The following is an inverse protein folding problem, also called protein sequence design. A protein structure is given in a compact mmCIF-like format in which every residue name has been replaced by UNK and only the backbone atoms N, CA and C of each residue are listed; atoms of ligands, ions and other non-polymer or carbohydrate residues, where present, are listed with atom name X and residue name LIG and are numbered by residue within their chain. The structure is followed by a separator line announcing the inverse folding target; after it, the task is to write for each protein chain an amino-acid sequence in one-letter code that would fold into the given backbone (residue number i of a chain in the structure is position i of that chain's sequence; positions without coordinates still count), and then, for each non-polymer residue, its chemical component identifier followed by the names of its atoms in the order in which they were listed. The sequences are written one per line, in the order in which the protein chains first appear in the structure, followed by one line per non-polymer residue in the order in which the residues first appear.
data_IF_823721594944
#
_entry.id   IF_823721594944
#
_cell.length_a   1.000
_cell.length_b   1.000
_cell.length_c   1.000
_cell.angle_alpha   90.00
_cell.angle_beta   90.00
_cell.angle_gamma   90.00
#
_symmetry.space_group_name_H-M   'P 1'
#
loop_
_entity.id
_entity.type
_entity.pdbx_description
1 polymer ?
#
# COMPACT_ATOMS: atom_id res chain seq x y z
N UNK A 1 66.94 1.00 -12.68
CA UNK A 1 65.75 -0.14 -12.07
C UNK A 1 65.62 1.07 -10.99
N UNK A 2 63.86 1.65 -11.32
CA UNK A 2 63.62 1.96 -10.42
C UNK A 2 61.97 1.37 -10.22
N UNK A 3 61.89 0.94 -9.32
CA UNK A 3 60.79 1.00 -8.41
C UNK A 3 60.36 1.96 -7.91
N UNK A 4 58.81 2.05 -8.54
CA UNK A 4 58.10 3.14 -8.08
C UNK A 4 56.55 2.32 -7.28
N UNK A 5 57.08 2.41 -5.66
CA UNK A 5 56.27 2.17 -5.18
C UNK A 5 55.19 2.69 -4.88
N UNK A 6 53.59 2.63 -5.68
CA UNK A 6 52.43 3.11 -5.84
C UNK A 6 51.59 3.06 -4.64
N UNK A 7 51.04 3.82 -3.34
CA UNK A 7 50.66 3.98 -2.45
C UNK A 7 49.38 3.21 -2.26
N UNK A 8 48.80 2.47 -1.49
CA UNK A 8 47.08 1.78 -1.90
C UNK A 8 46.32 3.48 -1.47
N UNK A 9 46.42 4.16 -1.23
CA UNK A 9 45.31 5.23 -0.34
C UNK A 9 44.20 5.63 -1.07
N UNK A 10 44.22 5.73 -2.12
CA UNK A 10 43.24 6.24 -3.41
C UNK A 10 42.12 5.15 -3.72
N UNK A 11 41.86 3.73 -2.90
CA UNK A 11 41.05 2.39 -3.31
C UNK A 11 40.27 2.63 -2.13
N UNK A 12 40.37 3.60 -0.98
CA UNK A 12 39.72 3.56 0.61
C UNK A 12 38.70 4.68 0.26
N UNK A 13 38.94 5.27 -0.25
CA UNK A 13 37.74 6.62 -0.50
C UNK A 13 36.68 6.89 -1.48
N UNK A 14 37.29 5.63 -2.77
CA UNK A 14 36.00 5.48 -3.53
C UNK A 14 35.21 4.32 -2.92
N UNK A 15 35.76 3.38 -2.01
CA UNK A 15 35.06 2.54 -0.98
C UNK A 15 33.89 3.36 -0.24
N UNK A 16 34.22 3.82 0.66
CA UNK A 16 33.64 5.17 1.56
C UNK A 16 32.75 6.00 0.55
N UNK A 17 33.06 6.53 -0.34
CA UNK A 17 32.29 7.25 -0.94
C UNK A 17 30.73 6.21 -1.62
N UNK A 18 31.32 5.00 -1.70
CA UNK A 18 29.81 4.04 -2.41
C UNK A 18 28.99 3.88 -1.42
N UNK A 19 29.66 3.47 -0.11
CA UNK A 19 29.20 2.89 0.67
C UNK A 19 28.25 4.30 1.69
N UNK A 20 28.40 4.99 1.65
CA UNK A 20 27.80 6.44 2.14
C UNK A 20 26.69 6.71 1.12
N UNK A 21 26.72 6.83 -0.02
CA UNK A 21 25.93 7.03 -1.21
C UNK A 21 24.76 6.03 -0.97
N UNK A 22 25.37 4.67 -1.15
CA UNK A 22 24.41 3.26 -0.76
C UNK A 22 23.70 3.51 0.63
N UNK A 23 23.74 3.71 1.71
CA UNK A 23 22.91 3.89 3.09
C UNK A 23 22.05 5.64 2.43
N UNK A 24 22.42 6.25 2.18
CA UNK A 24 21.77 7.83 1.61
C UNK A 24 20.46 7.50 0.72
N UNK A 25 20.87 6.21 0.07
CA UNK A 25 19.70 5.85 -1.10
C UNK A 25 18.35 4.95 -0.20
N UNK A 26 19.08 4.45 0.91
CA UNK A 26 18.15 3.42 1.37
C UNK A 26 17.42 4.36 2.46
N UNK A 27 18.01 4.91 2.81
CA UNK A 27 17.31 5.93 3.87
C UNK A 27 16.16 6.60 3.37
N UNK A 28 16.06 7.23 2.25
CA UNK A 28 15.51 7.71 1.09
C UNK A 28 14.37 6.89 0.78
N UNK A 29 14.56 6.02 0.60
CA UNK A 29 13.43 4.62 0.09
C UNK A 29 12.27 4.52 0.92
N UNK A 30 13.05 3.86 2.40
CA UNK A 30 12.61 3.65 3.21
C UNK A 30 11.72 4.83 3.68
N UNK A 31 12.15 5.83 3.66
CA UNK A 31 11.25 7.14 4.02
C UNK A 31 9.84 7.66 3.09
N UNK A 32 10.23 7.61 1.65
CA UNK A 32 9.14 7.44 0.88
C UNK A 32 8.24 6.33 1.19
N UNK A 33 9.07 4.43 1.53
CA UNK A 33 7.76 3.78 1.61
C UNK A 33 7.05 3.96 2.78
N UNK A 34 7.56 4.41 3.83
CA UNK A 34 6.42 5.00 4.93
C UNK A 34 5.79 6.28 4.68
N UNK A 35 5.75 7.12 3.60
CA UNK A 35 5.15 7.95 3.38
C UNK A 35 3.82 7.45 2.42
N UNK A 36 4.14 6.65 1.66
CA UNK A 36 3.33 5.70 0.84
C UNK A 36 2.25 4.49 1.73
N UNK A 37 2.67 3.84 2.76
CA UNK A 37 1.98 3.80 3.96
C UNK A 37 1.41 4.47 4.72
N UNK A 38 1.43 5.66 4.69
CA UNK A 38 0.71 6.67 5.17
C UNK A 38 -0.31 7.12 4.51
N UNK A 39 -0.61 7.29 3.30
CA UNK A 39 -1.02 7.62 2.18
C UNK A 39 -2.10 6.70 2.26
N UNK A 40 -1.59 5.38 1.95
CA UNK A 40 -2.47 4.20 1.69
C UNK A 40 -3.04 3.97 3.21
N UNK A 41 -2.46 4.55 4.26
CA UNK A 41 -3.05 4.30 5.29
C UNK A 41 -4.68 5.34 5.93
N UNK A 42 -4.34 5.83 5.46
CA UNK A 42 -5.50 7.32 4.82
C UNK A 42 -6.62 7.03 4.17
N UNK A 43 -6.69 6.07 3.29
CA UNK A 43 -7.69 5.43 2.25
C UNK A 43 -8.95 5.46 2.84
N UNK A 44 -9.36 4.73 3.81
CA UNK A 44 -10.43 4.23 4.51
C UNK A 44 -10.86 5.28 5.20
N UNK A 45 -9.99 6.18 5.62
CA UNK A 45 -10.74 7.45 6.11
C UNK A 45 -11.32 8.22 5.24
N UNK A 46 -10.66 8.83 4.23
CA UNK A 46 -11.08 9.79 3.16
C UNK A 46 -12.14 8.86 2.38
N UNK A 47 -11.98 7.64 2.59
CA UNK A 47 -13.52 7.07 1.77
C UNK A 47 -14.63 6.98 2.35
N UNK A 48 -14.48 6.81 3.95
CA UNK A 48 -15.10 7.16 4.72
C UNK A 48 -15.81 8.15 4.93
N UNK A 49 -14.91 9.38 5.07
CA UNK A 49 -15.59 10.95 4.64
C UNK A 49 -16.49 11.27 3.85
N UNK A 50 -15.80 10.71 2.48
CA UNK A 50 -16.33 11.06 1.58
C UNK A 50 -18.18 10.38 1.23
N UNK A 51 -17.82 9.42 1.85
CA UNK A 51 -18.92 8.47 1.28
C UNK A 51 -20.48 8.73 2.50
N UNK A 52 -19.75 8.95 3.43
CA UNK A 52 -21.30 9.36 4.76
C UNK A 52 -21.17 10.86 5.31
N UNK A 53 -20.26 11.87 5.04
CA UNK A 53 -20.27 13.36 5.01
C UNK A 53 -21.27 13.57 3.55
N UNK A 54 -20.75 13.39 2.45
CA UNK A 54 -21.27 13.54 1.17
C UNK A 54 -21.85 12.77 0.24
N UNK A 55 -22.16 10.89 1.16
CA UNK A 55 -23.16 10.51 0.60
C UNK A 55 -22.75 10.07 -1.13
N UNK A 56 -21.36 10.16 -0.94
CA UNK A 56 -20.53 9.49 -2.67
C UNK A 56 -20.79 8.15 -2.91
N UNK A 57 -21.49 7.55 -3.94
CA UNK A 57 -21.35 6.04 -4.39
C UNK A 57 -19.52 5.23 -3.90
N UNK A 58 -19.82 4.32 -3.34
CA UNK A 58 -18.33 3.46 -3.61
C UNK A 58 -17.70 3.08 -4.62
N UNK A 59 -18.44 2.58 -5.94
CA UNK A 59 -18.14 2.32 -6.70
C UNK A 59 -18.02 3.60 -7.60
N UNK A 60 -18.79 4.38 -8.26
CA UNK A 60 -18.45 5.55 -8.52
C UNK A 60 -17.43 7.00 -8.07
N UNK A 61 -17.03 6.53 -6.67
CA UNK A 61 -16.03 6.66 -5.61
C UNK A 61 -14.59 6.52 -6.44
N UNK A 62 -14.61 5.33 -6.32
CA UNK A 62 -13.77 4.37 -6.98
C UNK A 62 -13.49 4.52 -8.48
N UNK A 63 -14.68 4.51 -9.04
CA UNK A 63 -14.09 4.49 -10.82
C UNK A 63 -13.52 5.85 -10.89
N UNK A 64 -14.09 7.55 -10.40
CA UNK A 64 -13.94 8.49 -10.58
C UNK A 64 -12.79 8.91 -10.14
N UNK A 65 -12.01 8.41 -8.94
CA UNK A 65 -10.44 8.35 -8.40
C UNK A 65 -9.25 8.13 -9.31
N UNK A 66 -9.56 6.87 -9.69
CA UNK A 66 -8.64 6.29 -10.21
C UNK A 66 -8.97 6.37 -11.63
N UNK A 67 -10.37 7.11 -12.38
CA UNK A 67 -9.99 7.92 -14.11
C UNK A 67 -9.18 8.75 -13.85
N UNK A 68 -9.25 9.89 -12.81
CA UNK A 68 -8.56 11.25 -12.53
C UNK A 68 -6.93 11.21 -11.88
N UNK A 69 -6.72 9.90 -11.48
CA UNK A 69 -5.13 9.62 -11.36
C UNK A 69 -4.52 9.15 -12.47
N UNK A 70 -5.71 8.25 -13.49
CA UNK A 70 -5.10 7.71 -14.81
C UNK A 70 -5.08 8.64 -15.83
N UNK A 71 -5.97 9.44 -15.89
CA UNK A 71 -5.56 10.82 -17.16
C UNK A 71 -4.39 11.55 -16.64
N UNK A 72 -4.35 11.82 -15.11
CA UNK A 72 -3.04 12.85 -14.62
C UNK A 72 -2.03 12.31 -14.86
N UNK A 73 -1.84 11.22 -14.81
CA UNK A 73 -0.42 10.10 -14.84
C UNK A 73 -0.23 10.17 -16.33
N UNK A 74 -1.07 9.35 -17.47
CA UNK A 74 -0.94 9.94 -18.54
C UNK A 74 -0.39 11.29 -19.15
N UNK A 75 -0.95 12.52 -18.41
CA UNK A 75 -0.70 13.35 -19.15
C UNK A 75 0.36 14.21 -18.74
N UNK A 76 1.08 13.70 -17.40
CA UNK A 76 2.46 14.51 -16.89
C UNK A 76 3.32 13.15 -16.38
N UNK A 77 3.14 12.09 -17.13
CA UNK A 77 4.22 11.42 -16.97
C UNK A 77 4.22 10.34 -18.42
N UNK A 78 3.95 11.18 -19.29
CA UNK A 78 3.65 10.54 -20.96
C UNK A 78 5.26 10.17 -21.15
N UNK A 79 6.23 10.97 -20.74
CA UNK A 79 7.93 10.59 -21.55
C UNK A 79 7.96 9.53 -20.43
N UNK A 80 7.60 8.95 -19.25
CA UNK A 80 8.31 8.05 -18.45
C UNK A 80 7.48 6.95 -18.54
N UNK A 81 6.42 6.97 -19.25
CA UNK A 81 5.74 5.58 -19.80
C UNK A 81 5.82 4.80 -20.97
N UNK A 82 6.82 3.94 -20.33
CA UNK A 82 6.97 2.90 -21.08
C UNK A 82 5.91 1.62 -21.74
N UNK A 83 5.00 1.70 -22.18
CA UNK A 83 3.93 0.66 -22.53
C UNK A 83 3.88 0.30 -23.46
N UNK A 84 5.12 -0.02 -24.00
CA UNK A 84 5.71 -1.31 -24.64
C UNK A 84 6.47 -2.05 -24.19
N UNK A 85 6.72 -1.69 -22.68
CA UNK A 85 8.16 -3.07 -21.77
C UNK A 85 6.99 -4.31 -21.42
N UNK A 86 5.56 -4.46 -21.56
CA UNK A 86 5.12 -5.55 -21.50
C UNK A 86 4.04 -6.11 -22.51
N UNK A 87 4.16 -7.51 -22.29
CA UNK A 87 3.32 -7.96 -23.36
C UNK A 87 1.68 -8.06 -22.91
N UNK A 88 0.79 -7.72 -23.52
CA UNK A 88 -0.66 -7.54 -23.45
C UNK A 88 -0.94 -9.05 -21.85
N UNK A 89 -0.28 -9.86 -22.45
CA UNK A 89 -0.71 -11.38 -21.78
C UNK A 89 -0.38 -11.01 -20.01
N UNK A 90 0.75 -10.13 -19.55
CA UNK A 90 0.75 -9.99 -18.66
C UNK A 90 0.39 -8.22 -17.64
N UNK A 91 0.06 -7.79 -18.82
CA UNK A 91 -0.92 -6.45 -18.34
C UNK A 91 -2.31 -7.04 -18.19
N UNK A 92 -2.63 -7.62 -18.84
CA UNK A 92 -4.39 -8.69 -18.13
C UNK A 92 -4.11 -9.25 -16.76
N UNK A 93 -3.23 -10.38 -16.49
CA UNK A 93 -2.55 -10.87 -15.53
C UNK A 93 -2.64 -10.05 -14.47
N UNK A 94 -2.00 -8.60 -14.13
CA UNK A 94 -1.70 -7.57 -13.05
C UNK A 94 -2.88 -6.39 -13.35
N UNK A 95 -3.68 -6.24 -14.29
CA UNK A 95 -5.02 -6.04 -14.48
C UNK A 95 -5.84 -6.58 -12.96
N UNK A 96 -5.95 -7.67 -14.12
CA UNK A 96 -7.10 -8.97 -12.98
C UNK A 96 -6.74 -9.33 -11.51
N UNK A 97 -5.08 -9.00 -11.40
CA UNK A 97 -5.11 -9.29 -9.77
C UNK A 97 -5.64 -8.06 -8.90
N UNK A 98 -5.21 -6.95 -9.78
CA UNK A 98 -5.94 -5.43 -9.14
C UNK A 98 -7.02 -5.48 -8.69
N UNK A 99 -8.42 -5.77 -9.65
CA UNK A 99 -9.56 -5.55 -10.40
C UNK A 99 -10.03 -6.44 -8.87
N UNK A 100 -9.33 -8.28 -8.97
CA UNK A 100 -9.48 -9.24 -8.23
C UNK A 100 -9.80 -8.68 -6.46
N UNK A 101 -8.02 -8.02 -6.04
CA UNK A 101 -8.07 -7.89 -4.88
C UNK A 101 -8.90 -6.55 -4.51
N UNK A 102 -9.41 -5.80 -5.35
CA UNK A 102 -10.03 -4.62 -4.95
C UNK A 102 -11.86 -4.95 -5.20
N UNK A 103 -12.41 -6.16 -5.51
CA UNK A 103 -13.66 -6.90 -5.31
C UNK A 103 -13.82 -7.48 -4.43
N UNK A 104 -12.65 -8.62 -3.86
CA UNK A 104 -12.28 -8.97 -2.38
C UNK A 104 -12.60 -8.39 -1.32
N UNK A 105 -11.71 -7.38 -1.36
CA UNK A 105 -12.03 -6.28 -0.08
C UNK A 105 -13.11 -5.17 -0.25
N UNK A 106 -13.44 -5.07 -1.21
CA UNK A 106 -14.74 -4.36 -1.00
C UNK A 106 -16.71 -5.24 -0.69
N UNK A 107 -16.07 -6.80 -0.86
CA UNK A 107 -17.24 -7.96 -0.34
C UNK A 107 -17.23 -8.09 0.43
N UNK A 108 -15.66 -8.24 1.40
CA UNK A 108 -14.98 -8.56 2.47
C UNK A 108 -15.79 -7.62 3.57
N UNK A 109 -15.47 -6.39 3.09
CA UNK A 109 -16.00 -4.83 3.86
C UNK A 109 -17.56 -4.65 4.24
N UNK A 110 -18.86 -5.90 3.12
CA UNK A 110 -19.82 -5.82 4.02
C UNK A 110 -20.22 -7.08 4.86
N UNK A 111 -19.34 -8.08 4.49
CA UNK A 111 -19.34 -9.11 5.14
C UNK A 111 -19.20 -9.70 6.68
N UNK A 112 -18.28 -8.53 6.63
CA UNK A 112 -17.12 -9.02 8.29
C UNK A 112 -16.75 -7.58 8.78
N UNK A 113 -16.48 -7.30 9.88
CA UNK A 113 -16.29 -6.23 10.77
C UNK A 113 -14.96 -5.53 10.10
N UNK A 114 -14.85 -4.53 10.25
CA UNK A 114 -13.84 -3.76 9.35
C UNK A 114 -12.34 -4.42 10.05
N UNK A 115 -12.40 -4.73 11.16
CA UNK A 115 -11.49 -5.26 12.22
C UNK A 115 -10.82 -6.44 11.34
N UNK A 116 -11.70 -6.93 10.94
CA UNK A 116 -11.04 -8.58 10.08
C UNK A 116 -10.34 -8.42 8.98
N UNK A 117 -11.06 -7.57 8.16
CA UNK A 117 -10.37 -6.92 7.30
C UNK A 117 -9.05 -6.57 7.08
N UNK A 118 -9.09 -5.55 8.22
CA UNK A 118 -7.26 -4.85 8.70
C UNK A 118 -6.21 -6.48 9.18
N UNK A 119 -7.38 -7.09 10.08
CA UNK A 119 -6.13 -8.35 10.41
C UNK A 119 -5.76 -9.09 9.63
N UNK A 120 -6.76 -9.42 8.72
CA UNK A 120 -6.80 -10.88 7.41
C UNK A 120 -5.49 -9.80 6.77
N UNK A 121 -5.18 -8.33 6.04
CA UNK A 121 -4.31 -8.12 5.38
C UNK A 121 -3.20 -7.54 6.45
N UNK A 122 -2.90 -8.10 7.00
CA UNK A 122 -1.71 -7.82 7.72
C UNK A 122 -1.15 -9.37 7.91
N UNK A 123 -1.65 -9.96 7.29
CA UNK A 123 -0.86 -11.29 7.07
C UNK A 123 -0.45 -11.56 5.51
N UNK A 124 -0.49 -10.34 4.38
CA UNK A 124 0.02 -10.67 3.10
C UNK A 124 1.46 -9.86 3.73
N UNK A 125 2.21 -9.44 4.22
CA UNK A 125 3.64 -9.70 4.61
C UNK A 125 4.60 -10.87 4.93
N UNK A 126 4.00 -11.68 5.80
CA UNK A 126 4.00 -13.02 5.83
C UNK A 126 3.90 -14.10 4.98
N UNK A 127 3.17 -13.63 3.74
CA UNK A 127 2.88 -14.45 2.47
C UNK A 127 3.96 -13.90 1.28
N UNK A 128 4.36 -12.52 1.59
CA UNK A 128 5.10 -12.30 0.96
C UNK A 128 6.69 -12.60 0.90
N UNK A 129 7.02 -12.65 2.23
CA UNK A 129 8.18 -12.92 2.28
C UNK A 129 8.43 -14.36 2.55
N UNK A 130 7.12 -15.47 2.08
CA UNK A 130 7.63 -16.70 2.21
C UNK A 130 7.54 -17.14 0.87
N UNK A 131 6.40 -16.16 -0.28
CA UNK A 131 6.79 -16.84 -1.54
C UNK A 131 8.05 -16.17 -1.99
N UNK A 132 8.50 -14.70 -1.35
CA UNK A 132 9.82 -14.16 -2.43
C UNK A 132 10.80 -15.09 -1.90
N UNK A 133 11.19 -15.65 -0.96
CA UNK A 133 11.90 -16.69 -0.72
C UNK A 133 12.27 -17.78 -1.38
N UNK A 134 11.04 -18.67 -1.65
CA UNK A 134 10.53 -19.51 -2.42
C UNK A 134 10.75 -19.47 -3.77
N UNK A 135 10.17 -18.59 -4.37
CA UNK A 135 9.97 -18.27 -6.04
C UNK A 135 11.08 -17.61 -6.48
N UNK A 136 11.28 -16.44 -5.93
CA UNK A 136 12.03 -15.24 -6.31
C UNK A 136 13.68 -15.51 -6.00
N UNK A 137 13.95 -16.45 -4.92
CA UNK A 137 14.74 -16.73 -4.28
C UNK A 137 15.84 -15.62 -3.57
N UNK A 138 15.19 -14.78 -3.37
CA UNK A 138 15.20 -13.46 -2.72
C UNK A 138 15.95 -13.55 -1.23
N UNK A 139 16.90 -12.92 -0.42
CA UNK A 139 17.25 -13.56 0.71
C UNK A 139 16.80 -11.98 1.27
N UNK A 140 15.79 -12.83 3.03
CA UNK A 140 15.48 -11.61 3.40
C UNK A 140 15.94 -10.75 4.32
N UNK A 141 15.97 -9.88 3.95
CA UNK A 141 16.61 -8.54 5.29
C UNK A 141 16.53 -8.90 6.44
N UNK A 142 17.50 -8.88 7.06
CA UNK A 142 18.23 -9.41 8.53
C UNK A 142 17.01 -8.43 9.79
N UNK A 143 15.96 -9.55 10.50
CA UNK A 143 14.94 -8.67 11.16
C UNK A 143 14.01 -8.74 10.64
N UNK A 144 13.82 -9.15 9.64
CA UNK A 144 12.45 -9.37 9.02
C UNK A 144 10.91 -10.14 9.60
N UNK A 145 12.10 -11.40 10.15
CA UNK A 145 10.71 -12.38 10.50
C UNK A 145 10.50 -11.27 11.68
N UNK A 146 11.28 -11.03 12.96
CA UNK A 146 10.22 -11.10 14.19
C UNK A 146 10.05 -9.52 14.69
N UNK A 147 10.36 -8.41 13.24
CA UNK A 147 9.78 -7.26 13.08
C UNK A 147 8.34 -7.72 12.40
N UNK A 148 8.38 -8.32 11.98
CA UNK A 148 6.85 -9.30 10.76
C UNK A 148 5.75 -9.75 12.14
N UNK A 149 6.07 -10.57 13.22
CA UNK A 149 5.80 -10.90 14.35
C UNK A 149 5.83 -9.60 15.26
N UNK A 150 6.09 -8.78 15.92
CA UNK A 150 5.59 -7.68 16.70
C UNK A 150 4.89 -6.91 15.88
N UNK A 151 4.97 -6.35 14.44
CA UNK A 151 4.06 -5.64 14.13
C UNK A 151 2.55 -6.12 14.33
N UNK A 152 2.83 -7.45 13.50
CA UNK A 152 1.50 -8.37 13.66
C UNK A 152 0.19 -8.44 15.08
N UNK A 153 1.30 -8.51 16.25
CA UNK A 153 0.98 -8.69 17.48
C UNK A 153 0.66 -6.80 18.04
N UNK A 154 1.07 -5.99 17.55
CA UNK A 154 0.87 -5.06 17.84
C UNK A 154 -0.48 -4.26 16.97
N UNK A 155 -0.41 -4.92 15.74
CA UNK A 155 -1.51 -4.43 14.99
C UNK A 155 -2.78 -4.95 15.43
N UNK A 156 -2.65 -6.29 16.31
CA UNK A 156 -4.15 -7.09 17.02
C UNK A 156 -4.23 -6.48 17.66
N UNK A 157 -3.31 -5.54 18.77
CA UNK A 157 -4.05 -4.69 20.03
C UNK A 157 -4.46 -3.34 19.35
N UNK A 158 -4.34 -3.08 18.12
CA UNK A 158 -4.62 -1.76 17.60
C UNK A 158 -6.15 -1.83 17.45
N UNK A 159 -6.28 -3.24 16.68
CA UNK A 159 -7.62 -3.50 16.50
C UNK A 159 -8.45 -4.19 16.95
N UNK A 160 -8.04 -4.56 18.33
CA UNK A 160 -8.96 -4.91 19.41
C UNK A 160 -9.33 -3.74 20.44
N UNK A 161 -7.99 -2.94 20.65
CA UNK A 161 -8.61 -1.42 21.24
C UNK A 161 -9.70 -0.88 20.08
N UNK A 162 -9.91 -0.51 19.04
CA UNK A 162 -10.50 0.10 18.33
C UNK A 162 -12.16 -0.66 17.86
N UNK A 163 -13.31 0.24 18.71
CA UNK A 163 -14.84 -0.55 17.82
C UNK A 163 -14.75 0.02 16.37
N UNK A 164 -15.39 -1.19 15.87
CA UNK A 164 -16.26 -1.03 14.64
C UNK A 164 -17.21 -0.79 14.38
N UNK A 165 -18.29 -0.22 13.66
CA UNK A 165 -19.15 0.56 13.45
C UNK A 165 -20.27 -0.47 12.96
N UNK A 166 -19.94 -1.42 12.03
CA UNK A 166 -20.87 -2.32 11.30
C UNK A 166 -20.28 -4.33 12.03
N UNK A 167 -21.79 -3.79 12.42
CA UNK A 167 -22.05 -5.91 12.57
C UNK A 167 -22.06 -6.70 11.91
N UNK A 168 -21.83 -7.59 11.50
CA UNK A 168 -21.85 -8.53 10.52
C UNK A 168 -23.71 -9.03 11.26
N UNK A 169 -24.33 -9.51 10.28
CA UNK A 169 -25.48 -9.46 9.62
C UNK A 169 -25.61 -10.89 10.36
N UNK A 170 -25.10 -12.06 10.38
CA UNK A 170 -25.25 -13.39 10.88
C UNK A 170 -23.36 -13.91 10.99
N UNK A 171 -23.33 -15.24 12.02
CA UNK A 171 -22.09 -15.48 11.88
C UNK A 171 -21.58 -16.40 10.96
N UNK A 172 -22.52 -17.03 9.51
CA UNK A 172 -22.05 -17.47 8.26
C UNK A 172 -21.15 -16.77 7.39
N UNK A 173 -22.14 -14.74 7.69
CA UNK A 173 -21.74 -13.77 7.04
C UNK A 173 -20.52 -13.37 7.41
N UNK A 174 -20.31 -13.44 8.53
CA UNK A 174 -19.07 -13.11 9.06
C UNK A 174 -17.63 -13.96 8.63
N UNK A 175 -18.05 -15.40 8.59
CA UNK A 175 -16.77 -16.33 8.05
C UNK A 175 -16.46 -16.24 6.74
N UNK A 176 -17.44 -15.65 5.92
CA UNK A 176 -17.32 -15.27 4.61
C UNK A 176 -16.01 -14.10 4.50
N UNK A 177 -16.77 -13.32 5.06
CA UNK A 177 -16.29 -12.01 4.74
C UNK A 177 -14.63 -12.12 5.27
N UNK A 178 -14.13 -12.63 6.07
CA UNK A 178 -13.21 -13.29 6.66
C UNK A 178 -12.27 -14.34 5.75
N UNK A 179 -13.10 -15.21 5.08
CA UNK A 179 -12.45 -16.00 3.88
C UNK A 179 -12.32 -14.91 2.90
N UNK A 180 -12.57 -14.04 2.31
CA UNK A 180 -12.81 -12.49 1.20
C UNK A 180 -11.71 -12.02 1.81
N UNK A 181 -11.42 -11.70 2.73
CA UNK A 181 -10.37 -10.66 3.34
C UNK A 181 -9.26 -11.78 3.06
N UNK A 182 -8.55 -12.56 3.96
CA UNK A 182 -7.75 -13.71 3.64
C UNK A 182 -7.61 -13.62 2.08
N UNK A 183 -8.25 -13.81 1.32
CA UNK A 183 -8.20 -14.20 -0.55
C UNK A 183 -7.61 -12.70 -0.78
N UNK A 184 -7.95 -11.79 -0.51
CA UNK A 184 -7.64 -10.30 -0.71
C UNK A 184 -6.09 -9.81 -0.42
N UNK A 185 -6.00 -10.78 1.06
CA UNK A 185 -4.71 -10.49 1.88
C UNK A 185 -3.53 -11.06 0.28
N UNK A 186 -4.21 -12.41 0.03
CA UNK A 186 -3.52 -13.13 -1.24
C UNK A 186 -2.86 -12.61 -2.08
N UNK A 187 -4.03 -12.07 -2.72
CA UNK A 187 -3.78 -11.11 -3.62
C UNK A 187 -3.24 -9.79 -4.15
N UNK A 188 -3.05 -9.30 -2.40
CA UNK A 188 -2.05 -8.07 -1.99
C UNK A 188 -0.61 -8.63 -2.00
N UNK A 189 -0.54 -10.05 -1.80
CA UNK A 189 1.02 -10.64 -1.63
C UNK A 189 1.57 -10.85 -3.30
N UNK A 190 0.47 -11.48 -4.04
CA UNK A 190 0.83 -11.85 -5.70
C UNK A 190 1.10 -10.16 -6.02
N UNK A 191 0.41 -9.67 -5.82
CA UNK A 191 0.12 -7.91 -6.57
C UNK A 191 1.98 -7.35 -6.13
N UNK A 192 2.00 -7.40 -4.63
CA UNK A 192 3.83 -6.95 -4.24
C UNK A 192 4.53 -8.30 -5.37
N UNK A 193 4.46 -9.30 -5.19
CA UNK A 193 5.21 -9.76 -5.89
C UNK A 193 5.51 -9.41 -7.33
N UNK A 194 4.71 -9.25 -8.13
CA UNK A 194 3.86 -9.23 -9.50
C UNK A 194 4.80 -7.34 -9.64
N UNK A 195 4.40 -6.58 -9.09
CA UNK A 195 4.98 -5.62 -9.22
C UNK A 195 7.07 -5.52 -9.30
N UNK A 196 7.47 -6.24 -8.43
CA UNK A 196 8.61 -6.43 -8.15
C UNK A 196 9.08 -7.38 -9.37
N UNK A 197 8.70 -8.64 -9.92
CA UNK A 197 8.73 -8.78 -11.06
C UNK A 197 8.63 -8.19 -12.46
N UNK A 198 7.62 -7.69 -13.12
CA UNK A 198 7.62 -6.86 -14.04
C UNK A 198 8.71 -5.37 -13.82
N UNK A 199 8.62 -5.14 -12.80
CA UNK A 199 9.92 -3.87 -12.61
C UNK A 199 11.14 -4.54 -13.20
N UNK A 200 11.89 -5.94 -12.63
CA UNK A 200 12.87 -6.60 -12.82
C UNK A 200 13.05 -6.75 -15.11
N UNK A 201 11.49 -6.65 -15.08
CA UNK A 201 11.37 -6.47 -16.96
C UNK A 201 11.71 -5.41 -17.43
N UNK A 202 11.60 -4.21 -16.70
CA UNK A 202 11.86 -2.62 -17.15
C UNK A 202 10.61 -1.95 -17.39
N UNK A 203 9.32 -2.51 -16.46
CA UNK A 203 8.22 -1.81 -16.19
C UNK A 203 8.59 -0.67 -15.42
N UNK A 204 8.57 0.55 -15.63
CA UNK A 204 8.58 1.55 -14.41
C UNK A 204 7.39 1.90 -13.74
N UNK A 205 7.60 2.27 -12.42
CA UNK A 205 6.27 2.24 -11.61
C UNK A 205 5.13 3.37 -11.63
N UNK A 206 5.43 4.26 -12.72
CA UNK A 206 4.23 5.06 -13.32
C UNK A 206 3.51 4.15 -14.84
N UNK A 207 4.61 3.37 -15.11
CA UNK A 207 3.87 2.23 -15.86
C UNK A 207 2.64 1.49 -15.36
N UNK A 208 3.23 0.81 -14.51
CA UNK A 208 2.28 -0.23 -13.89
C UNK A 208 1.44 0.44 -12.57
N UNK A 209 1.24 1.85 -12.39
CA UNK A 209 0.18 2.46 -11.82
C UNK A 209 -0.35 3.00 -13.24
N UNK A 210 0.02 3.18 -14.23
CA UNK A 210 -0.81 3.38 -15.78
C UNK A 210 -1.77 2.14 -15.96
N UNK A 211 -1.23 0.82 -15.38
CA UNK A 211 -1.96 0.16 -15.69
C UNK A 211 -2.85 -0.68 -14.98
N UNK A 212 -2.55 -0.12 -13.70
CA UNK A 212 -3.36 -0.40 -12.60
C UNK A 212 -4.63 0.43 -12.57
N UNK A 213 -4.54 2.20 -12.57
CA UNK A 213 -4.99 2.96 -13.16
C UNK A 213 -6.57 2.97 -13.77
N UNK A 214 -6.73 2.63 -15.01
CA UNK A 214 -7.29 2.53 -16.45
C UNK A 214 -8.28 1.32 -15.99
N UNK A 215 -7.32 -0.12 -15.89
CA UNK A 215 -8.48 -1.21 -16.03
C UNK A 215 -9.26 -1.32 -14.77
N UNK A 216 -8.92 -0.45 -13.96
CA UNK A 216 -9.67 -0.86 -12.39
C UNK A 216 -11.09 0.52 -12.44
N UNK A 217 -10.60 1.62 -12.79
CA UNK A 217 -11.42 2.78 -13.27
C UNK A 217 -12.51 2.39 -14.26
N UNK A 218 -11.74 1.62 -15.23
CA UNK A 218 -13.36 1.24 -16.14
C UNK A 218 -14.14 0.03 -16.06
N UNK A 219 -13.39 -0.47 -15.06
CA UNK A 219 -14.41 -2.04 -14.05
C UNK A 219 -14.99 -1.00 -12.94
N UNK A 220 -15.17 -0.77 -12.40
CA UNK A 220 -15.57 0.09 -11.39
C UNK A 220 -16.31 0.71 -11.80
N UNK A 221 -16.44 1.15 -12.81
CA UNK A 221 -17.30 2.50 -13.78
C UNK A 221 -18.80 1.68 -14.14
N UNK A 222 -18.33 0.25 -14.92
CA UNK A 222 -19.29 -0.39 -15.35
C UNK A 222 -19.67 -0.82 -14.00
N UNK A 223 -19.68 -1.44 -13.15
CA UNK A 223 -20.27 -2.18 -12.09
C UNK A 223 -21.22 -0.74 -11.30
N UNK A 224 -20.45 0.05 -11.71
CA UNK A 224 -21.17 1.49 -10.79
C UNK A 224 -22.64 1.64 -11.51
N UNK A 225 -22.49 1.39 -12.59
CA UNK A 225 -23.59 1.52 -13.84
C UNK A 225 -24.58 0.24 -13.74
N UNK A 226 -24.22 -0.72 -13.78
CA UNK A 226 -24.55 -1.92 -13.85
C UNK A 226 -25.51 -1.95 -12.27
N UNK A 227 -25.22 -1.73 -11.16
CA UNK A 227 -26.02 -1.69 -9.97
C UNK A 227 -26.75 -0.36 -10.00
N UNK A 228 -26.83 0.53 -11.01
CA UNK A 228 -27.63 1.46 -10.89
C UNK A 228 -27.41 2.58 -9.45
N UNK A 229 -26.33 2.53 -9.27
CA UNK A 229 -25.54 3.54 -7.76
C UNK A 229 -25.91 5.06 -7.94
N UNK A 230 -26.55 5.81 -7.17
CA UNK A 230 -26.93 7.00 -7.41
C UNK A 230 -25.70 8.09 -7.56
N UNK A 231 -25.49 8.34 -8.83
CA UNK A 231 -24.79 9.82 -9.19
C UNK A 231 -25.47 10.58 -8.37
N UNK A 232 -26.61 11.54 -8.33
CA UNK A 232 -26.95 12.73 -7.68
C UNK A 232 -25.77 13.75 -6.42
N UNK A 233 -25.41 12.57 -5.84
CA UNK A 233 -24.14 13.21 -4.85
C UNK A 233 -22.99 14.28 -5.63
N UNK A 234 -22.83 14.02 -6.87
CA UNK A 234 -21.58 13.95 -7.33
C UNK A 234 -22.18 15.46 -8.44
N UNK A 235 -22.98 15.40 -8.59
CA UNK A 235 -23.75 17.26 -9.32
C UNK A 235 -23.94 18.24 -8.18
N UNK A 236 -24.04 18.37 -7.07
CA UNK A 236 -24.10 18.96 -5.74
C UNK A 236 -23.05 18.77 -4.91
N UNK A 237 -21.20 17.93 -5.48
CA UNK A 237 -20.38 17.97 -4.43
C UNK A 237 -20.26 19.91 -3.84
N UNK A 238 -20.08 19.54 -2.79
CA UNK A 238 -19.80 21.01 -2.11
C UNK A 238 -18.15 21.03 -1.82
N UNK A 239 -17.13 22.38 -1.83
CA UNK A 239 -16.40 22.59 -1.68
C UNK A 239 -15.32 21.25 -1.12
N UNK A 240 -15.37 21.78 0.22
CA UNK A 240 -15.05 20.65 0.91
C UNK A 240 -14.92 19.31 0.72
N UNK A 241 -16.05 18.50 0.09
CA UNK A 241 -16.16 17.37 -0.60
C UNK A 241 -15.00 17.28 -1.67
N UNK A 242 -15.27 18.84 -2.61
CA UNK A 242 -14.55 18.15 -3.87
C UNK A 242 -12.66 18.37 -3.58
N UNK A 243 -12.79 19.26 -2.31
CA UNK A 243 -10.84 19.07 -1.74
C UNK A 243 -10.64 17.71 -1.38
N UNK A 244 -11.59 17.35 -0.60
CA UNK A 244 -11.47 16.11 -0.26
C UNK A 244 -10.95 15.17 -1.32
N UNK A 245 -11.82 14.87 -2.27
CA UNK A 245 -11.93 14.04 -3.74
C UNK A 245 -10.66 14.13 -3.97
N UNK A 246 -10.07 15.66 -4.66
CA UNK A 246 -8.73 15.91 -5.22
C UNK A 246 -7.91 14.88 -4.28
N UNK A 247 -7.94 15.49 -3.30
CA UNK A 247 -6.50 14.70 -2.20
C UNK A 247 -6.90 13.09 -1.74
N UNK A 248 -7.91 12.70 -1.66
CA UNK A 248 -8.17 11.06 -2.10
C UNK A 248 -7.48 10.57 -3.86
N UNK A 249 -7.86 11.18 -4.64
CA UNK A 249 -7.04 11.04 -6.26
C UNK A 249 -5.79 11.10 -6.48
N UNK A 250 -5.65 12.14 -5.94
CA UNK A 250 -4.04 12.75 -6.10
C UNK A 250 -2.61 12.52 -5.14
N UNK A 251 -3.61 12.50 -3.73
CA UNK A 251 -2.09 12.36 -2.57
C UNK A 251 -1.88 10.91 -2.45
N UNK A 252 -3.82 10.01 -1.93
CA UNK A 252 -3.61 8.76 -1.77
C UNK A 252 -3.59 7.70 -2.62
N UNK A 253 -4.21 7.59 -3.97
CA UNK A 253 -4.60 7.01 -4.73
C UNK A 253 -2.77 7.47 -5.68
N UNK A 254 -3.24 8.12 -6.44
CA UNK A 254 -2.07 8.37 -7.30
C UNK A 254 -0.66 8.23 -6.63
N UNK A 255 -0.39 8.90 -6.16
CA UNK A 255 1.09 9.73 -5.63
C UNK A 255 1.45 8.60 -4.32
N UNK A 256 0.49 7.58 -3.53
CA UNK A 256 0.67 6.29 -2.92
C UNK A 256 0.98 5.23 -3.72
N UNK A 257 0.08 5.20 -4.56
CA UNK A 257 0.40 4.00 -5.38
C UNK A 257 2.13 4.08 -6.69
N UNK A 258 1.98 5.12 -6.72
CA UNK A 258 3.74 5.53 -7.61
C UNK A 258 4.57 5.21 -6.39
N UNK A 259 4.47 5.52 -5.10
CA UNK A 259 5.54 5.41 -4.14
C UNK A 259 5.44 3.95 -3.63
N UNK A 260 4.31 2.98 -4.05
CA UNK A 260 4.36 2.26 -3.64
C UNK A 260 4.84 1.14 -4.47
N UNK A 261 4.69 1.62 -6.00
CA UNK A 261 5.52 0.62 -7.17
C UNK A 261 6.94 0.87 -6.76
N UNK A 262 7.28 1.90 -6.49
CA UNK A 262 8.90 2.90 -6.38
C UNK A 262 9.49 2.03 -5.14
N UNK A 263 8.45 1.79 -4.02
CA UNK A 263 9.05 1.45 -3.08
C UNK A 263 9.49 -0.28 -3.15
N UNK A 264 8.53 -0.91 -3.92
CA UNK A 264 8.56 -2.36 -3.76
C UNK A 264 9.70 -2.51 -5.26
N UNK A 265 9.84 -1.85 -6.06
CA UNK A 265 10.84 -1.89 -6.91
C UNK A 265 12.35 -1.90 -6.28
N UNK A 266 12.48 -1.07 -5.36
CA UNK A 266 13.85 -0.25 -4.98
C UNK A 266 14.22 -1.48 -3.66
N UNK A 267 13.15 -1.56 -2.67
CA UNK A 267 13.48 -2.06 -1.40
C UNK A 267 13.27 -3.84 -1.42
N UNK A 268 12.56 -4.36 -2.50
CA UNK A 268 12.19 -5.33 -2.81
C UNK A 268 10.84 -5.70 -1.92
N UNK A 269 9.84 -6.63 -2.18
CA UNK A 269 8.17 -6.44 -1.79
C UNK A 269 8.77 -7.10 -0.12
N UNK A 270 9.35 -8.32 0.28
CA UNK A 270 9.49 -8.14 1.47
C UNK A 270 9.92 -6.81 2.63
N UNK A 271 10.75 -6.35 2.41
CA UNK A 271 11.31 -5.25 2.74
C UNK A 271 10.08 -4.26 3.22
N UNK A 272 9.66 -3.81 1.46
CA UNK A 272 8.39 -2.74 1.51
C UNK A 272 7.20 -3.13 2.83
N UNK A 273 6.59 -4.52 2.95
CA UNK A 273 5.28 -4.74 3.01
C UNK A 273 5.76 -5.19 4.81
N UNK A 274 7.32 -5.61 5.36
CA UNK A 274 7.33 -5.07 6.95
C UNK A 274 6.99 -4.22 7.49
N UNK A 275 7.17 -3.14 6.72
CA UNK A 275 6.80 -1.85 7.19
C UNK A 275 4.75 -1.69 6.99
N UNK A 276 4.11 -2.05 6.30
CA UNK A 276 2.83 -2.31 6.33
C UNK A 276 2.31 -1.60 7.34
N UNK A 277 2.38 -2.14 8.75
CA UNK A 277 1.67 -1.97 9.86
C UNK A 277 2.00 -0.27 10.31
N UNK A 278 2.50 0.34 9.56
CA UNK A 278 2.79 1.80 9.54
C UNK A 278 1.58 2.29 9.13
N UNK A 279 0.44 1.44 8.24
CA UNK A 279 -0.48 2.24 7.62
C UNK A 279 -2.21 2.00 8.65
N UNK A 280 -1.97 1.39 9.90
CA UNK A 280 -2.60 1.73 10.99
C UNK A 280 -2.55 2.91 11.48
N UNK A 281 -1.56 3.31 12.25
CA UNK A 281 -1.26 4.28 12.82
C UNK A 281 -1.20 5.51 12.08
N UNK A 282 -1.19 5.71 11.01
CA UNK A 282 -2.05 6.65 9.90
C UNK A 282 -2.81 7.12 9.83
N UNK A 283 -3.78 5.85 9.88
CA UNK A 283 -4.86 5.81 9.80
C UNK A 283 -5.66 6.08 11.11
N UNK A 284 -5.30 5.96 12.29
CA UNK A 284 -5.68 6.35 13.30
C UNK A 284 -5.51 7.85 13.56
N UNK A 285 -4.52 8.96 12.88
CA UNK A 285 -3.91 10.14 12.64
C UNK A 285 -4.77 10.71 11.97
N UNK A 286 -5.18 9.95 10.63
CA UNK A 286 -5.75 10.78 9.79
C UNK A 286 -7.61 10.57 10.32
N UNK A 287 -8.20 9.39 11.17
CA UNK A 287 -9.07 9.77 11.61
C UNK A 287 -8.94 10.68 13.09
N UNK A 288 -8.41 10.98 13.34
CA UNK A 288 -8.47 11.96 14.17
C UNK A 288 -8.51 13.17 13.75
N UNK A 289 -7.86 13.83 12.85
CA UNK A 289 -7.68 14.60 11.92
C UNK A 289 -9.20 15.13 11.11
N UNK A 290 -9.66 14.11 10.23
CA UNK A 290 -10.37 14.35 9.55
C UNK A 290 -11.93 14.01 9.88
N UNK A 291 -11.95 12.74 10.78
CA UNK A 291 -13.36 12.81 11.30
C UNK A 291 -13.78 13.09 12.89
N UNK A 292 -12.51 13.56 13.45
CA UNK A 292 -12.74 13.44 15.05
C UNK A 292 -12.20 12.59 16.34
N UNK A 293 -12.14 11.34 15.52
CA UNK A 293 -12.13 9.88 15.93
C UNK A 293 -10.61 9.58 16.56
N UNK A 294 -10.47 9.90 18.17
CA UNK A 294 -9.07 9.68 18.86
C UNK A 294 -9.11 8.24 19.27
N UNK A 295 -7.86 8.19 19.82
CA UNK A 295 -7.28 6.63 20.24
C UNK A 295 -8.53 6.25 21.38
N UNK A 296 -9.35 5.44 20.81
CA UNK A 296 -10.43 4.83 21.95
C UNK A 296 -10.34 4.07 23.12
N UNK A 297 -8.99 3.41 23.16
CA UNK A 297 -8.40 2.46 24.00
C UNK A 297 -7.36 2.43 24.29
N UNK A 298 -6.61 2.57 25.36
CA UNK A 298 -5.47 2.06 25.98
C UNK A 298 -4.65 1.19 25.15
N UNK A 299 -5.30 -0.44 24.78
CA UNK A 299 -5.10 -1.33 23.92
C UNK A 299 -4.77 -0.80 22.79
N UNK A 300 -5.53 0.10 22.13
CA UNK A 300 -5.25 0.64 20.99
C UNK A 300 -3.95 1.62 20.39
N UNK A 301 -3.96 2.57 21.94
CA UNK A 301 -2.60 2.88 21.95
C UNK A 301 -0.97 2.24 22.21
N UNK A 302 -1.17 1.42 23.48
CA UNK A 302 -0.08 0.01 23.28
C UNK A 302 -0.19 -0.59 22.09
N UNK A 303 -0.66 -0.83 20.88
CA UNK A 303 -0.47 -1.71 20.15
C UNK A 303 0.09 -0.76 18.92
N UNK A 304 -0.27 0.67 18.93
CA UNK A 304 0.38 1.86 18.35
C UNK A 304 2.25 2.01 18.30
N UNK A 305 1.82 1.54 19.60
CA UNK A 305 3.19 2.27 20.55
C UNK A 305 4.36 0.97 19.96
N UNK A 306 3.93 -0.54 20.16
CA UNK A 306 4.59 -1.71 19.63
C UNK A 306 5.03 -1.16 17.78
N UNK A 307 3.78 -1.40 17.24
CA UNK A 307 4.32 -1.14 15.98
C UNK A 307 5.28 0.32 15.52
N UNK A 308 5.06 1.11 15.81
CA UNK A 308 6.10 2.01 15.75
C UNK A 308 7.64 2.14 16.31
N UNK A 309 7.48 1.38 17.47
CA UNK A 309 8.95 0.97 18.00
C UNK A 309 9.20 -0.12 17.16
N UNK A 310 8.88 -1.02 16.86
CA UNK A 310 9.01 -2.40 15.94
C UNK A 310 9.89 -1.75 14.48
N UNK A 311 9.09 -0.54 13.62
CA UNK A 311 9.33 0.07 12.67
C UNK A 311 10.65 0.96 12.81
N UNK A 312 10.53 1.82 13.65
CA UNK A 312 12.03 1.99 13.85
C UNK A 312 13.05 1.37 14.76
N UNK A 313 13.08 -0.10 14.88
CA UNK A 313 13.99 -0.89 15.59
C UNK A 313 14.04 -1.26 14.10
N UNK A 314 13.31 -2.11 12.80
CA UNK A 314 13.77 -2.77 11.37
C UNK A 314 14.23 -1.62 10.82
N UNK A 315 14.19 -0.56 10.92
CA UNK A 315 14.83 0.59 9.63
C UNK A 315 16.27 0.84 10.37
N UNK A 316 16.34 0.87 11.73
CA UNK A 316 17.36 1.12 11.90
C UNK A 316 18.54 0.60 11.44
N UNK A 317 19.62 1.37 10.59
CA UNK A 317 20.77 0.42 10.00
C UNK A 317 21.29 -0.79 11.29
N UNK A 318 22.24 -1.71 10.31
CA UNK A 318 23.04 -2.55 11.21
C UNK A 318 24.28 -1.91 11.88
N UNK A 319 24.46 -1.69 12.62
CA UNK A 319 26.14 -1.37 13.43
C UNK A 319 27.16 -2.38 12.58
N UNK A 320 27.59 -2.34 11.45
CA UNK A 320 28.59 -2.90 11.49
C UNK A 320 29.60 -3.48 12.36
N UNK A 321 29.52 -4.81 12.70
CA UNK A 321 30.25 -5.65 13.48
C UNK A 321 31.99 -5.43 13.05
#
# INVERSE_FOLDING_TARGET
MNHQTRTPTANKNLSVASASQATSGGTLWITLALVSHATWGSYSVFARYLQNRHHLGALSLAALANALAFCLLALFTRKKLNLKSLPAKEIIIYAAIVIGRNLLNLYAARYTYATNVQLMSLLAPFIVAYISRIFLKETLPPKTKPALLLCFLGSIFMILGGQGDVQPKDRLSNWLGIGLSLLAGVFLAVLMLEIKRLSRKGATAETLAFYQFGPLSGFMLLASLTINENWQPWTNLALPGMLAFLCFALVVLLLGTVLQNKGVEKLGAPAYTTIQASRLVAAILFSWLLLGEGIQSLAQAFGALIVIATITWYTLPEKSR
#
